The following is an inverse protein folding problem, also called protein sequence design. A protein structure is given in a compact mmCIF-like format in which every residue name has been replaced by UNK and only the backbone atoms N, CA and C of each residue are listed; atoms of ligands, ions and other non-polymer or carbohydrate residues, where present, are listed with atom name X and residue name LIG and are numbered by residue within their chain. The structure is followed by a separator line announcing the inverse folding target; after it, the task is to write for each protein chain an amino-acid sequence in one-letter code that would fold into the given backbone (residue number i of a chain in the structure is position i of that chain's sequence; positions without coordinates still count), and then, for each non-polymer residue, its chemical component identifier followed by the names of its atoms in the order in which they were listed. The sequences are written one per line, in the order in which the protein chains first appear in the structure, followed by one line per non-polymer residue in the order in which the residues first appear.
data_IF_328591960383
#
_entry.id   IF_328591960383
#
_cell.length_a   1.000
_cell.length_b   1.000
_cell.length_c   1.000
_cell.angle_alpha   90.00
_cell.angle_beta   90.00
_cell.angle_gamma   90.00
#
_symmetry.space_group_name_H-M   'P 1'
#
loop_
_entity.id
_entity.type
_entity.pdbx_description
1 polymer ?
#
# COMPACT_ATOMS: atom_id res chain seq x y z
N UNK A 1 16.29 -26.72 -4.75
CA UNK A 1 17.61 -27.23 -4.08
C UNK A 1 18.26 -28.26 -3.22
N UNK A 2 18.85 -28.31 -2.84
CA UNK A 2 18.87 -30.32 -2.00
C UNK A 2 18.43 -29.67 -0.81
N UNK A 3 17.94 -31.10 0.16
CA UNK A 3 17.13 -31.11 0.91
C UNK A 3 18.30 -30.22 2.30
N UNK A 4 17.22 -29.39 2.95
CA UNK A 4 17.86 -28.90 4.06
C UNK A 4 18.81 -27.46 3.71
N UNK A 5 17.51 -26.94 2.35
CA UNK A 5 18.67 -25.18 2.52
C UNK A 5 18.17 -24.18 3.15
N UNK A 6 18.85 -23.51 3.18
CA UNK A 6 18.26 -21.93 3.97
C UNK A 6 18.51 -21.12 2.66
N UNK A 7 17.64 -20.66 2.41
CA UNK A 7 17.32 -19.37 0.96
C UNK A 7 17.23 -18.24 1.95
N UNK A 8 17.59 -17.02 1.68
CA UNK A 8 17.26 -16.03 2.01
C UNK A 8 16.73 -14.64 0.88
N UNK A 9 15.84 -14.38 0.41
CA UNK A 9 15.43 -13.56 -0.33
C UNK A 9 15.08 -11.85 0.54
N UNK A 10 15.78 -11.10 -0.27
CA UNK A 10 15.69 -9.71 -0.57
C UNK A 10 15.11 -9.16 -1.51
N UNK A 11 13.89 -8.48 -0.93
CA UNK A 11 13.13 -7.99 -2.40
C UNK A 11 13.06 -6.17 -2.07
N UNK A 12 13.00 -5.28 -2.88
CA UNK A 12 13.06 -4.18 -2.52
C UNK A 12 11.61 -3.66 -2.71
N UNK A 13 10.85 -4.11 -3.24
CA UNK A 13 9.43 -4.20 -3.41
C UNK A 13 8.35 -4.38 -2.09
N UNK A 14 7.32 -4.12 -1.63
CA UNK A 14 6.78 -2.55 -2.08
C UNK A 14 7.58 -1.09 -1.98
N UNK A 15 9.02 -0.97 -1.85
CA UNK A 15 9.56 0.21 -1.62
C UNK A 15 9.09 0.92 -2.70
N UNK A 16 9.39 2.17 -2.55
CA UNK A 16 9.18 3.04 -3.56
C UNK A 16 10.56 2.87 -5.11
N UNK A 17 10.13 3.94 -5.78
CA UNK A 17 9.00 4.37 -6.64
C UNK A 17 7.76 3.26 -6.88
N UNK A 18 6.12 3.93 -6.37
CA UNK A 18 5.34 2.85 -6.59
C UNK A 18 4.85 2.82 -7.97
N UNK A 19 5.62 2.12 -8.62
CA UNK A 19 4.91 2.29 -10.20
C UNK A 19 4.73 0.76 -10.87
N UNK A 20 4.35 0.39 -9.68
CA UNK A 20 3.59 -1.35 -10.22
C UNK A 20 2.68 -1.62 -10.04
N UNK A 21 1.41 -2.10 -10.71
CA UNK A 21 0.64 -3.07 -11.00
C UNK A 21 0.44 -4.52 -9.86
N UNK A 22 -0.93 -4.56 -9.74
CA UNK A 22 -0.58 -6.08 -8.93
C UNK A 22 -0.50 -6.99 -9.91
N UNK A 23 -0.58 -6.59 -11.22
CA UNK A 23 -0.50 -7.11 -13.04
C UNK A 23 1.08 -7.70 -13.18
N UNK A 24 1.68 -6.64 -12.21
CA UNK A 24 3.56 -6.60 -12.71
C UNK A 24 4.03 -5.49 -13.53
N UNK A 25 3.07 -5.00 -14.41
CA UNK A 25 2.91 -3.91 -15.13
C UNK A 25 3.41 -2.87 -14.48
N UNK A 26 4.15 -2.20 -15.57
CA UNK A 26 5.19 -0.95 -14.82
C UNK A 26 3.85 0.30 -15.41
N UNK A 27 4.08 1.56 -14.73
CA UNK A 27 3.07 2.60 -14.95
C UNK A 27 4.50 3.94 -14.25
N UNK A 28 3.94 5.25 -15.51
CA UNK A 28 4.55 5.80 -15.29
C UNK A 28 4.57 6.42 -13.77
N UNK A 29 5.58 7.26 -13.33
CA UNK A 29 5.81 8.09 -11.91
C UNK A 29 5.35 9.02 -11.94
N UNK A 30 4.81 9.23 -10.96
CA UNK A 30 4.12 10.80 -10.91
C UNK A 30 5.05 11.58 -10.90
N UNK A 31 4.45 13.21 -11.41
CA UNK A 31 5.23 14.33 -10.83
C UNK A 31 6.39 14.57 -9.79
N UNK A 32 5.30 14.43 -8.76
CA UNK A 32 5.84 14.63 -7.25
C UNK A 32 5.35 13.36 -6.58
N UNK A 33 6.08 12.44 -5.89
CA UNK A 33 5.87 11.10 -4.75
C UNK A 33 4.45 11.48 -4.20
N UNK A 34 4.60 12.97 -3.89
CA UNK A 34 3.55 13.85 -2.41
C UNK A 34 4.33 13.42 -1.04
N UNK A 35 5.66 13.79 -1.38
CA UNK A 35 6.55 14.29 -0.20
C UNK A 35 7.70 14.89 -0.21
N UNK A 36 8.25 15.70 0.45
CA UNK A 36 9.21 16.44 0.14
C UNK A 36 10.64 16.13 0.19
N UNK A 37 12.05 16.70 -0.28
CA UNK A 37 13.14 16.03 -0.29
C UNK A 37 13.69 15.72 1.41
N UNK A 38 12.96 16.28 2.23
CA UNK A 38 13.13 16.28 3.91
C UNK A 38 12.28 14.80 4.17
N UNK A 39 11.84 13.71 3.23
CA UNK A 39 10.83 12.92 3.51
C UNK A 39 9.64 13.18 4.61
N UNK A 40 9.35 14.74 4.41
CA UNK A 40 8.21 14.88 5.07
C UNK A 40 6.39 15.17 3.94
N UNK A 41 5.89 14.25 4.66
CA UNK A 41 4.37 14.18 3.27
C UNK A 41 3.57 15.60 3.50
N UNK A 42 3.33 15.71 1.94
CA UNK A 42 2.62 16.95 1.50
C UNK A 42 1.81 16.95 2.64
N UNK A 43 1.11 18.46 3.19
CA UNK A 43 -0.19 18.98 3.52
C UNK A 43 -1.19 18.61 3.30
N UNK A 44 -1.12 18.02 1.92
CA UNK A 44 -2.61 17.32 1.22
C UNK A 44 -2.84 16.17 1.48
N UNK A 45 -3.99 15.97 2.12
CA UNK A 45 -4.13 14.34 2.75
C UNK A 45 -4.53 13.74 1.15
N UNK A 46 -4.89 14.49 -0.05
CA UNK A 46 -5.18 14.31 -1.21
C UNK A 46 -4.44 13.09 -1.79
N UNK A 47 -3.10 14.14 -1.76
CA UNK A 47 -1.95 13.71 -2.39
C UNK A 47 -1.21 12.42 -1.53
N UNK A 48 -1.29 12.64 -0.07
CA UNK A 48 -0.77 11.05 0.66
C UNK A 48 -1.93 9.74 0.47
N UNK A 49 -3.11 10.73 0.55
CA UNK A 49 -4.43 9.34 -0.24
C UNK A 49 -3.94 8.13 -1.46
N UNK A 50 -3.21 9.38 -2.72
CA UNK A 50 -2.95 8.67 -3.50
C UNK A 50 -1.73 8.09 -3.85
N UNK A 51 -0.89 7.88 -3.09
CA UNK A 51 0.18 7.79 -2.49
C UNK A 51 -0.02 6.38 -1.77
N UNK A 52 -0.79 6.49 -1.12
CA UNK A 52 -1.52 5.17 -0.13
C UNK A 52 -2.01 4.33 -1.24
N UNK A 53 -2.99 4.75 -2.14
CA UNK A 53 -3.31 3.93 -3.31
C UNK A 53 -2.05 2.98 -4.37
N UNK A 54 -1.23 3.76 -4.42
CA UNK A 54 0.35 3.65 -5.28
C UNK A 54 0.60 2.19 -4.42
N UNK A 55 1.08 2.56 -3.28
CA UNK A 55 1.96 1.54 -2.42
C UNK A 55 0.81 0.27 -2.05
N UNK A 56 -0.25 0.29 -2.05
CA UNK A 56 -1.39 -0.47 -1.69
C UNK A 56 -1.46 -1.71 -3.24
N UNK A 57 -1.14 -0.70 -4.55
CA UNK A 57 -1.57 -1.75 -5.75
C UNK A 57 0.22 -2.38 -6.01
N UNK A 58 1.70 -1.73 -5.21
CA UNK A 58 2.58 -2.22 -5.37
C UNK A 58 2.16 -3.70 -4.42
N UNK A 59 1.61 -3.21 -2.93
CA UNK A 59 1.86 -4.27 -2.16
C UNK A 59 1.03 -5.51 -3.12
N UNK A 60 0.01 -5.55 -3.77
CA UNK A 60 -0.32 -6.05 -4.60
C UNK A 60 0.27 -7.03 -5.63
N UNK A 61 1.27 -6.68 -5.94
CA UNK A 61 2.24 -7.35 -6.76
C UNK A 61 2.97 -8.21 -5.84
N UNK A 62 3.51 -7.67 -4.94
CA UNK A 62 4.38 -8.58 -3.59
C UNK A 62 3.42 -10.04 -3.31
N UNK A 63 1.89 -9.78 -2.89
CA UNK A 63 1.03 -10.60 -2.85
C UNK A 63 0.95 -11.82 -3.91
N UNK A 64 1.06 -11.39 -4.91
CA UNK A 64 0.73 -12.56 -6.05
C UNK A 64 1.95 -13.58 -6.49
N UNK A 65 3.24 -12.23 -6.08
CA UNK A 65 4.39 -13.31 -6.43
C UNK A 65 4.54 -14.41 -4.97
N UNK A 66 4.14 -14.04 -4.40
CA UNK A 66 4.14 -14.79 -2.40
C UNK A 66 3.52 -15.89 -2.84
N UNK A 67 2.52 -15.41 -4.05
CA UNK A 67 1.16 -16.68 -3.97
C UNK A 67 2.11 -17.61 -4.69
N UNK A 68 2.34 -17.05 -6.28
CA UNK A 68 3.59 -18.07 -6.98
C UNK A 68 4.73 -18.76 -6.32
N UNK A 69 5.38 -17.84 -5.41
CA UNK A 69 6.21 -19.15 -4.70
C UNK A 69 5.63 -20.07 -4.02
N UNK A 70 4.43 -19.66 -3.23
CA UNK A 70 3.56 -20.96 -2.58
C UNK A 70 2.95 -22.01 -3.23
N UNK A 71 2.61 -21.84 -4.98
CA UNK A 71 2.49 -22.90 -5.68
C UNK A 71 3.67 -23.50 -5.84
N UNK A 72 4.46 -22.86 -6.16
CA UNK A 72 5.59 -23.77 -6.69
C UNK A 72 5.87 -24.74 -5.49
N UNK A 73 6.43 -24.35 -3.73
CA UNK A 73 6.55 -24.79 -3.10
C UNK A 73 5.66 -26.60 -2.93
N UNK A 74 4.33 -26.34 -3.28
CA UNK A 74 3.45 -27.36 -3.18
C UNK A 74 3.67 -27.87 -4.53
N UNK A 75 3.75 -27.47 -5.52
CA UNK A 75 4.16 -28.39 -6.72
C UNK A 75 5.34 -29.58 -6.90
N UNK A 76 6.10 -28.97 -5.84
CA UNK A 76 7.36 -29.50 -5.83
C UNK A 76 7.70 -30.44 -4.50
N UNK A 77 6.27 -30.67 -4.07
CA UNK A 77 6.03 -31.30 -2.59
C UNK A 77 6.89 -30.99 -1.43
N UNK A 78 7.26 -29.93 -1.47
CA UNK A 78 8.06 -28.81 -0.78
C UNK A 78 7.93 -28.24 0.59
N UNK A 79 6.31 -27.71 0.10
CA UNK A 79 5.49 -26.94 0.94
C UNK A 79 5.10 -27.62 2.46
N UNK A 80 5.13 -28.65 3.08
CA UNK A 80 4.78 -29.42 4.20
C UNK A 80 6.36 -29.67 5.20
N UNK A 81 7.60 -29.47 4.09
CA UNK A 81 8.68 -30.00 5.34
C UNK A 81 9.08 -28.64 4.75
N UNK A 82 8.74 -27.43 4.58
CA UNK A 82 9.49 -25.86 4.82
C UNK A 82 9.19 -25.30 5.54
N UNK A 83 9.80 -24.50 6.62
CA UNK A 83 9.30 -23.04 7.32
C UNK A 83 9.67 -22.63 6.27
N UNK A 84 8.90 -21.28 6.12
CA UNK A 84 8.38 -20.29 5.37
C UNK A 84 8.66 -18.97 6.17
N UNK A 85 9.48 -17.93 6.46
CA UNK A 85 9.09 -16.73 6.99
C UNK A 85 8.89 -15.50 6.06
N UNK A 86 7.89 -14.60 6.38
CA UNK A 86 7.69 -13.25 5.66
C UNK A 86 7.68 -12.43 6.43
N UNK A 87 8.11 -11.34 6.37
CA UNK A 87 8.39 -9.90 7.16
C UNK A 87 9.20 -8.99 6.26
N UNK A 88 8.79 -7.83 6.58
CA UNK A 88 9.74 -6.73 6.23
C UNK A 88 10.49 -5.77 7.11
N UNK A 89 11.54 -4.69 6.89
CA UNK A 89 12.65 -4.52 7.75
C UNK A 89 11.54 -3.02 8.33
N UNK A 90 11.20 -2.63 7.62
CA UNK A 90 10.15 -1.56 8.25
C UNK A 90 9.37 -1.08 7.85
N UNK A 91 8.15 -0.28 8.40
CA UNK A 91 6.31 0.04 7.52
C UNK A 91 7.08 1.96 7.45
N UNK A 92 5.83 2.22 7.20
CA UNK A 92 5.78 3.56 6.49
C UNK A 92 4.76 4.30 6.89
N UNK A 93 4.93 5.59 7.75
CA UNK A 93 3.54 6.32 7.95
C UNK A 93 3.04 7.31 7.05
N UNK A 94 1.62 6.83 6.46
CA UNK A 94 0.83 7.81 5.66
C UNK A 94 0.01 8.83 6.46
N UNK A 95 0.29 10.30 6.39
CA UNK A 95 -0.47 11.26 7.15
C UNK A 95 0.47 12.30 6.88
N UNK A 96 -0.70 13.37 5.99
CA UNK A 96 -0.07 14.63 5.74
C UNK A 96 0.08 15.83 6.57
N UNK A 97 0.97 16.61 6.03
CA UNK A 97 2.23 16.92 6.62
C UNK A 97 3.29 16.26 8.16
N UNK A 98 3.26 14.91 8.29
CA UNK A 98 4.27 14.41 9.03
C UNK A 98 5.07 13.40 8.39
N UNK A 99 6.19 12.77 9.15
CA UNK A 99 7.41 12.51 8.55
C UNK A 99 7.04 11.22 8.02
N UNK A 100 7.48 10.93 6.85
CA UNK A 100 7.33 9.22 6.22
C UNK A 100 7.97 7.95 7.41
N UNK A 101 8.80 8.28 7.94
CA UNK A 101 10.05 7.22 8.47
C UNK A 101 10.37 7.83 9.42
N UNK A 102 10.58 8.92 10.05
CA UNK A 102 10.81 9.20 11.18
C UNK A 102 9.90 8.66 12.38
N UNK A 103 10.57 8.12 13.39
CA UNK A 103 9.60 7.50 14.09
C UNK A 103 9.18 8.56 15.26
N UNK A 104 8.57 8.95 15.62
CA UNK A 104 7.77 10.05 16.67
C UNK A 104 6.46 9.29 17.31
N UNK A 105 6.33 9.53 18.24
CA UNK A 105 5.03 9.10 19.01
C UNK A 105 3.61 9.26 18.44
N UNK A 106 3.51 9.48 17.30
CA UNK A 106 2.72 9.42 16.37
C UNK A 106 2.73 8.57 15.02
N UNK A 107 3.86 8.58 14.51
CA UNK A 107 4.45 7.47 13.68
C UNK A 107 4.95 5.97 13.42
N UNK A 108 5.44 5.99 15.14
CA UNK A 108 5.49 4.60 15.48
C UNK A 108 4.95 3.48 15.15
N UNK A 109 3.74 3.50 15.32
CA UNK A 109 2.92 2.41 14.69
C UNK A 109 3.22 1.76 13.31
N UNK A 110 3.25 2.73 12.93
CA UNK A 110 3.06 2.05 11.11
C UNK A 110 4.26 2.04 10.72
N UNK A 111 5.19 2.61 11.23
CA UNK A 111 6.92 2.44 10.83
C UNK A 111 7.36 1.12 11.46
N UNK A 112 6.64 0.56 12.92
CA UNK A 112 7.24 -0.32 13.29
C UNK A 112 6.73 -1.74 13.32
N UNK A 113 5.05 -1.05 13.37
CA UNK A 113 4.36 -2.74 13.34
C UNK A 113 4.52 -3.42 11.34
N UNK A 114 5.24 -4.30 11.44
CA UNK A 114 6.01 -4.87 10.45
C UNK A 114 4.69 -6.09 9.95
N UNK A 115 4.56 -6.70 9.35
CA UNK A 115 3.90 -7.85 8.98
C UNK A 115 5.23 -9.14 9.22
N UNK A 116 4.50 -10.14 10.27
CA UNK A 116 5.25 -11.63 10.09
C UNK A 116 4.26 -12.37 10.14
N UNK A 117 4.98 -13.32 9.11
CA UNK A 117 3.98 -14.72 8.95
C UNK A 117 4.85 -15.75 8.70
N UNK A 118 4.59 -17.09 9.63
CA UNK A 118 5.33 -17.70 10.06
C UNK A 118 4.56 -19.03 9.13
N UNK A 119 5.41 -19.85 8.25
CA UNK A 119 4.77 -21.38 7.97
C UNK A 119 5.79 -22.51 8.70
N UNK A 120 5.44 -22.59 9.58
CA UNK A 120 5.94 -24.16 10.35
C UNK A 120 5.99 -25.32 9.76
N UNK A 121 7.05 -26.26 10.30
CA UNK A 121 7.33 -27.33 8.79
C UNK A 121 5.85 -28.49 10.01
N UNK A 122 4.87 -29.11 8.95
CA UNK A 122 4.07 -29.61 9.10
C UNK A 122 2.94 -28.69 9.77
N UNK A 123 2.88 -27.99 9.33
CA UNK A 123 1.83 -27.39 10.29
C UNK A 123 0.23 -27.40 9.35
N UNK A 124 -0.63 -27.89 9.62
CA UNK A 124 -1.58 -28.41 9.10
C UNK A 124 -2.96 -27.33 9.63
N UNK A 125 -2.95 -26.02 10.60
CA UNK A 125 -3.41 -24.97 10.81
C UNK A 125 -3.16 -24.01 11.10
N UNK A 126 -3.79 -22.81 10.62
CA UNK A 126 -3.46 -21.64 10.77
C UNK A 126 -3.65 -21.08 12.24
N UNK A 127 -2.48 -20.28 12.58
CA UNK A 127 -2.94 -19.22 14.23
C UNK A 127 -2.70 -18.31 14.06
N UNK A 128 -3.43 -16.93 14.76
CA UNK A 128 -3.44 -15.58 15.00
C UNK A 128 -2.64 -15.86 16.17
N UNK A 129 -1.12 -14.76 16.35
CA UNK A 129 -0.67 -14.91 17.90
C UNK A 129 -0.48 -13.57 18.24
N UNK A 130 -1.33 -12.65 18.98
CA UNK A 130 -1.34 -11.59 19.04
C UNK A 130 -0.30 -11.13 19.95
N UNK A 131 0.66 -11.74 20.53
CA UNK A 131 1.58 -11.57 21.44
C UNK A 131 2.47 -10.44 20.59
N UNK A 132 3.41 -9.27 21.02
CA UNK A 132 4.10 -8.49 20.84
C UNK A 132 5.79 -9.54 20.30
N UNK A 133 6.03 -9.50 19.38
CA UNK A 133 7.52 -10.37 18.85
C UNK A 133 8.02 -9.12 18.33
N UNK A 134 9.18 -9.17 18.17
CA UNK A 134 10.67 -8.33 17.39
C UNK A 134 11.30 -9.20 16.26
N UNK A 135 11.23 -9.06 15.36
CA UNK A 135 11.79 -9.40 14.26
C UNK A 135 13.25 -10.15 14.73
N UNK A 136 14.11 -9.52 15.61
CA UNK A 136 15.08 -10.28 15.90
C UNK A 136 14.73 -11.51 16.53
N UNK A 137 13.57 -12.20 16.88
CA UNK A 137 13.27 -13.39 17.29
C UNK A 137 13.30 -14.51 16.41
N UNK A 138 13.38 -13.83 14.89
CA UNK A 138 13.35 -14.51 13.80
C UNK A 138 14.51 -15.33 13.45
N UNK A 139 15.77 -14.73 13.47
CA UNK A 139 16.65 -16.10 13.34
C UNK A 139 17.01 -16.94 14.67
N UNK A 140 16.78 -16.97 15.77
CA UNK A 140 17.11 -17.84 16.51
C UNK A 140 15.83 -18.90 16.55
N UNK A 141 14.71 -18.47 16.02
CA UNK A 141 13.62 -19.59 15.62
C UNK A 141 13.68 -20.14 14.25
N UNK A 142 14.74 -19.77 13.37
CA UNK A 142 14.63 -20.79 12.30
C UNK A 142 16.20 -21.37 12.52
N UNK A 143 16.44 -21.25 13.83
CA UNK A 143 17.97 -22.16 14.46
C UNK A 143 17.11 -23.14 14.89
N UNK A 144 16.28 -22.81 15.42
CA UNK A 144 15.73 -23.92 16.68
C UNK A 144 14.78 -24.74 15.99
N UNK A 145 13.99 -24.38 14.87
CA UNK A 145 13.48 -25.78 13.65
C UNK A 145 14.39 -26.02 12.74
N UNK A 146 15.71 -25.37 12.52
CA UNK A 146 16.35 -26.28 11.83
C UNK A 146 17.09 -27.40 12.86
N UNK A 147 16.93 -27.13 14.33
CA UNK A 147 17.86 -28.10 15.09
C UNK A 147 19.05 -28.11 15.40
N UNK A 148 19.44 -26.56 14.90
CA UNK A 148 21.00 -26.41 14.92
C UNK A 148 21.30 -25.38 16.60
N UNK A 149 21.75 -26.31 17.39
CA UNK A 149 22.12 -26.29 18.94
C UNK A 149 23.42 -24.96 19.02
N UNK A 150 23.13 -23.60 18.31
CA UNK A 150 23.89 -22.57 18.83
C UNK A 150 23.68 -21.63 19.64
N UNK A 151 24.05 -21.59 20.70
CA UNK A 151 23.54 -20.36 21.78
C UNK A 151 24.65 -19.11 20.67
N UNK A 152 24.27 -18.57 19.64
CA UNK A 152 24.87 -17.47 19.02
C UNK A 152 24.33 -16.55 19.49
N UNK A 153 25.57 -15.21 19.91
CA UNK A 153 24.83 -13.86 20.77
C UNK A 153 23.76 -13.39 19.95
N UNK A 154 22.47 -13.69 20.04
CA UNK A 154 21.69 -13.31 19.09
C UNK A 154 20.70 -12.60 20.02
N UNK A 155 20.46 -11.28 19.48
CA UNK A 155 20.09 -10.17 20.38
C UNK A 155 18.39 -10.39 20.95
N UNK A 156 17.61 -11.47 20.03
CA UNK A 156 16.36 -11.92 20.61
C UNK A 156 16.48 -13.32 20.91
N UNK A 157 14.78 -13.57 21.38
CA UNK A 157 14.67 -14.85 21.83
C UNK A 157 13.58 -15.74 20.59
N UNK A 158 13.80 -17.21 20.45
CA UNK A 158 12.95 -17.55 19.34
C UNK A 158 11.19 -17.59 19.93
N UNK A 159 10.72 -17.42 18.83
CA UNK A 159 9.42 -16.87 19.01
C UNK A 159 8.57 -18.37 19.13
N UNK A 160 9.30 -19.54 18.80
CA UNK A 160 8.46 -21.12 19.41
C UNK A 160 8.45 -21.05 20.62
N UNK A 161 6.84 -21.07 21.08
CA UNK A 161 6.18 -21.51 22.36
C UNK A 161 6.02 -19.72 23.18
N UNK A 162 6.26 -18.69 22.22
CA UNK A 162 5.64 -17.38 23.28
C UNK A 162 4.02 -17.52 23.57
N UNK A 163 4.10 -17.36 24.44
CA UNK A 163 2.77 -16.65 24.99
C UNK A 163 3.18 -15.57 25.74
N UNK A 164 3.27 -14.27 25.14
CA UNK A 164 3.81 -13.06 25.38
C UNK A 164 3.20 -12.13 26.58
N UNK A 165 3.62 -11.55 27.73
CA UNK A 165 2.96 -10.62 28.89
C UNK A 165 2.79 -9.32 27.38
N UNK A 166 1.58 -9.30 27.10
CA UNK A 166 1.31 -7.88 27.00
C UNK A 166 1.88 -6.60 27.32
N UNK A 167 2.00 -6.32 28.20
CA UNK A 167 2.78 -5.59 29.41
C UNK A 167 4.35 -5.06 29.06
N UNK A 168 5.07 -5.72 27.84
CA UNK A 168 6.22 -5.35 27.55
C UNK A 168 6.13 -3.90 27.15
N UNK A 169 7.15 -3.22 27.97
CA UNK A 169 7.28 -2.04 27.39
C UNK A 169 8.86 -1.94 26.67
N UNK A 170 8.41 -1.47 25.44
CA UNK A 170 9.84 -1.43 24.45
C UNK A 170 10.83 -0.13 24.49
N UNK A 171 11.69 -0.26 24.67
CA UNK A 171 13.01 0.64 24.96
C UNK A 171 13.75 -0.15 23.58
N UNK A 172 13.17 0.94 22.75
CA UNK A 172 14.09 1.01 21.48
C UNK A 172 13.11 1.67 19.98
N UNK A 173 13.05 2.77 19.44
CA UNK A 173 12.68 3.12 18.43
C UNK A 173 14.07 4.49 18.10
N UNK A 174 14.53 4.18 16.57
CA UNK A 174 15.39 5.12 16.40
C UNK A 174 14.80 6.45 16.25
N UNK A 175 14.51 7.33 16.90
CA UNK A 175 13.93 9.03 16.42
C UNK A 175 15.93 9.53 16.01
N UNK A 176 15.08 10.20 14.89
CA UNK A 176 16.66 11.59 15.00
C UNK A 176 17.30 12.13 16.04
N UNK A 177 16.29 11.99 17.28
CA UNK A 177 16.88 12.86 18.51
C UNK A 177 17.02 11.57 19.49
N UNK A 178 17.04 10.66 18.89
CA UNK A 178 17.73 9.32 20.50
C UNK A 178 16.79 8.25 20.74
N UNK A 179 16.38 7.22 21.32
CA UNK A 179 15.57 6.45 21.97
C UNK A 179 14.01 7.24 22.36
N UNK A 180 12.92 6.45 21.65
CA UNK A 180 11.79 6.73 21.79
C UNK A 180 11.30 5.50 23.15
N UNK A 181 10.62 5.70 24.62
CA UNK A 181 10.20 4.94 24.69
C UNK A 181 8.84 4.40 24.50
N UNK A 182 8.76 3.37 23.91
CA UNK A 182 7.20 3.12 22.98
C UNK A 182 6.51 1.90 24.40
N UNK A 183 4.87 2.08 24.37
CA UNK A 183 4.35 1.10 24.75
C UNK A 183 3.36 0.61 23.98
N UNK A 184 3.33 -0.81 23.70
CA UNK A 184 2.55 -1.22 22.99
C UNK A 184 1.48 -1.14 23.02
N UNK A 185 0.31 -0.89 23.95
CA UNK A 185 -0.74 -0.45 23.99
C UNK A 185 -0.87 0.69 22.83
N UNK A 186 0.11 1.63 22.71
CA UNK A 186 0.62 3.02 21.83
C UNK A 186 0.55 2.69 20.55
N UNK A 187 1.27 1.57 20.43
CA UNK A 187 1.83 0.88 19.03
C UNK A 187 0.24 0.33 18.22
N UNK A 188 -0.68 -0.22 19.45
CA UNK A 188 -1.88 -0.66 18.66
C UNK A 188 -2.89 0.12 18.09
N UNK A 189 -2.92 1.16 19.49
CA UNK A 189 -3.70 2.11 18.48
C UNK A 189 -3.34 2.87 17.99
N UNK A 190 -2.36 3.30 17.40
CA UNK A 190 -1.37 3.78 16.25
C UNK A 190 -2.09 2.31 14.85
N UNK A 191 -1.74 1.67 14.67
CA UNK A 191 -2.07 0.54 14.26
C UNK A 191 -3.93 0.23 13.85
N UNK A 192 -4.22 0.85 14.73
CA UNK A 192 -5.58 0.88 14.62
C UNK A 192 -6.13 2.28 13.75
N UNK A 193 -5.17 3.19 14.12
CA UNK A 193 -5.94 4.43 13.25
C UNK A 193 -5.33 3.87 11.80
N UNK A 194 -3.88 3.61 11.48
CA UNK A 194 -3.96 2.89 10.04
C UNK A 194 -4.93 1.72 9.28
N UNK A 195 -5.04 1.20 10.13
CA UNK A 195 -6.45 0.25 9.71
C UNK A 195 -7.41 0.93 9.11
N UNK A 196 -8.11 1.78 10.25
CA UNK A 196 -9.27 2.34 10.09
C UNK A 196 -9.17 3.46 8.66
N UNK A 197 -8.09 4.15 8.53
CA UNK A 197 -7.50 4.97 7.24
C UNK A 197 -7.94 3.69 5.82
N UNK A 198 -7.28 2.55 5.99
CA UNK A 198 -6.83 1.72 4.90
C UNK A 198 -8.48 1.17 4.48
N UNK A 199 -9.30 0.85 5.73
CA UNK A 199 -10.36 0.63 5.69
C UNK A 199 -11.53 1.61 4.93
N UNK A 200 -11.40 3.09 5.58
CA UNK A 200 -11.98 4.13 4.54
C UNK A 200 -11.73 4.13 3.20
N UNK A 201 -10.43 4.12 2.84
CA UNK A 201 -10.20 4.22 1.52
C UNK A 201 -10.43 2.47 0.20
N UNK A 202 -10.08 1.44 1.11
CA UNK A 202 -10.04 0.44 0.59
C UNK A 202 -10.93 -0.84 0.56
N UNK A 203 -12.20 -0.46 1.99
CA UNK A 203 -13.04 -1.39 2.27
C UNK A 203 -13.82 -1.75 1.35
N UNK A 204 -14.50 -0.84 0.74
CA UNK A 204 -15.47 -1.32 -1.06
C UNK A 204 -14.30 -2.29 -1.23
N UNK A 205 -13.72 -2.91 -0.89
CA UNK A 205 -12.48 -4.12 -2.04
C UNK A 205 -12.15 -3.53 -3.05
N UNK A 206 -12.27 -2.29 -3.54
CA UNK A 206 -11.34 -1.55 -4.76
C UNK A 206 -10.82 -0.16 -4.03
N UNK A 207 -9.40 -0.63 -5.01
CA UNK A 207 -8.42 0.25 -4.80
C UNK A 207 -8.66 1.56 -5.57
N UNK A 208 -9.40 1.45 -6.58
CA UNK A 208 -9.63 3.05 -7.17
C UNK A 208 -10.98 3.98 -6.91
N UNK A 209 -11.49 3.56 -5.81
CA UNK A 209 -12.47 3.82 -5.08
C UNK A 209 -11.38 5.19 -3.72
N UNK A 210 -10.54 5.69 -3.90
CA UNK A 210 -9.93 6.66 -2.71
C UNK A 210 -11.07 7.60 -2.84
N UNK A 211 -11.28 8.42 -3.36
CA UNK A 211 -11.95 9.77 -3.08
C UNK A 211 -13.83 9.27 -2.39
N UNK A 212 -14.51 7.84 -2.11
CA UNK A 212 -15.18 7.45 -1.58
C UNK A 212 -16.22 7.17 -3.43
N UNK A 213 -17.26 7.33 -2.73
CA UNK A 213 -18.29 7.02 -3.91
C UNK A 213 -18.30 5.27 -4.13
N UNK A 214 -17.88 4.10 -3.93
CA UNK A 214 -17.26 3.05 -4.71
C UNK A 214 -18.42 2.40 -5.73
N UNK A 215 -19.74 2.87 -5.28
CA UNK A 215 -20.84 2.50 -5.91
C UNK A 215 -20.90 3.09 -7.07
N UNK A 216 -20.49 4.37 -7.76
CA UNK A 216 -20.69 4.91 -8.95
C UNK A 216 -19.16 4.28 -9.83
N UNK A 217 -18.55 2.92 -9.89
CA UNK A 217 -17.30 2.62 -10.07
C UNK A 217 -18.24 1.54 -10.93
N UNK A 218 -18.28 1.36 -12.11
CA UNK A 218 -19.13 0.62 -13.75
C UNK A 218 -20.28 1.54 -14.58
N UNK A 219 -20.88 2.54 -12.91
CA UNK A 219 -22.05 3.13 -13.97
C UNK A 219 -21.36 3.74 -15.18
N UNK A 220 -22.54 4.68 -16.27
CA UNK A 220 -22.26 5.57 -17.30
C UNK A 220 -21.91 6.50 -16.85
N UNK A 221 -21.27 7.60 -17.19
CA UNK A 221 -20.96 9.15 -16.72
C UNK A 221 -22.19 9.86 -17.18
N UNK A 222 -22.51 9.67 -18.63
CA UNK A 222 -23.94 10.51 -19.05
C UNK A 222 -25.08 10.04 -18.40
N UNK A 223 -26.03 11.13 -18.24
CA UNK A 223 -27.62 11.13 -17.62
C UNK A 223 -27.57 10.77 -16.44
N UNK A 224 -26.33 11.55 -15.82
CA UNK A 224 -26.64 11.21 -13.97
C UNK A 224 -26.66 12.85 -13.40
N UNK A 225 -27.37 13.02 -12.44
CA UNK A 225 -27.96 14.24 -11.93
C UNK A 225 -27.05 14.90 -10.76
N UNK A 226 -26.40 13.71 -10.33
CA UNK A 226 -25.33 13.45 -9.03
C UNK A 226 -23.66 13.98 -9.49
N UNK A 227 -23.68 13.82 -10.81
CA UNK A 227 -22.02 14.26 -11.45
C UNK A 227 -22.28 15.75 -12.33
N UNK A 228 -21.17 16.43 -12.24
CA UNK A 228 -21.41 17.22 -12.93
C UNK A 228 -19.86 17.34 -13.84
N UNK A 229 -19.51 17.38 -15.20
CA UNK A 229 -18.46 17.59 -15.76
C UNK A 229 -17.69 18.56 -15.62
N UNK A 230 -16.29 17.93 -14.93
CA UNK A 230 -15.09 19.09 -14.93
C UNK A 230 -14.73 19.20 -16.75
N UNK A 231 -13.72 20.47 -16.75
CA UNK A 231 -12.43 19.86 -17.59
C UNK A 231 -11.46 19.68 -17.43
N UNK A 232 -10.98 18.41 -18.04
CA UNK A 232 -10.13 18.30 -17.76
C UNK A 232 -8.63 18.34 -18.42
N UNK A 233 -7.86 18.88 -18.24
CA UNK A 233 -6.38 19.31 -18.24
C UNK A 233 -5.34 18.17 -17.88
N UNK A 234 -4.76 17.59 -19.01
CA UNK A 234 -3.71 16.65 -19.09
C UNK A 234 -2.31 17.73 -19.09
N UNK A 235 -1.42 17.42 -18.86
CA UNK A 235 0.30 17.30 -19.20
C UNK A 235 0.35 17.20 -20.48
N UNK A 236 0.12 15.89 -21.21
CA UNK A 236 0.13 15.31 -22.38
C UNK A 236 -1.44 14.84 -22.95
N UNK A 237 -1.99 15.03 -23.60
CA UNK A 237 -3.02 14.72 -24.29
C UNK A 237 -3.34 13.83 -24.60
N UNK A 238 -1.82 12.97 -25.35
CA UNK A 238 -1.87 11.85 -26.36
C UNK A 238 -1.76 10.82 -25.09
N UNK A 239 -1.37 10.98 -23.98
CA UNK A 239 -1.23 9.90 -23.23
C UNK A 239 -2.26 8.04 -23.19
N UNK A 240 -3.28 8.77 -23.81
CA UNK A 240 -4.33 7.64 -23.87
C UNK A 240 -4.83 7.38 -25.42
N UNK A 241 -4.13 7.77 -26.00
CA UNK A 241 -4.64 7.97 -27.74
C UNK A 241 -4.18 6.56 -28.53
N UNK A 242 -3.06 6.17 -27.71
CA UNK A 242 -2.39 4.46 -28.53
C UNK A 242 -1.97 3.69 -27.28
N UNK A 243 -2.95 3.22 -26.44
CA UNK A 243 -2.91 2.07 -25.25
C UNK A 243 -2.75 0.83 -25.94
N UNK A 244 -2.13 -0.04 -25.40
CA UNK A 244 -1.80 -1.59 -25.09
C UNK A 244 -1.85 -1.77 -24.15
N UNK A 245 -3.36 -2.35 -23.30
CA UNK A 245 -3.43 -3.13 -22.62
C UNK A 245 -2.11 -4.38 -21.80
N UNK A 246 -1.70 -4.96 -22.72
CA UNK A 246 -0.87 -5.89 -23.19
C UNK A 246 0.44 -5.85 -23.04
N UNK A 247 1.12 -4.23 -22.87
CA UNK A 247 2.22 -3.80 -22.98
C UNK A 247 2.50 -4.17 -21.26
N UNK A 248 3.85 -4.01 -21.23
CA UNK A 248 4.41 -3.87 -20.30
C UNK A 248 4.65 -3.28 -19.33
N UNK A 249 5.01 -1.66 -20.11
CA UNK A 249 3.97 -0.41 -19.62
C UNK A 249 3.26 -0.17 -19.74
N UNK A 250 2.28 0.79 -18.98
CA UNK A 250 1.08 1.10 -19.73
C UNK A 250 0.48 2.54 -18.71
N UNK A 251 -0.33 3.38 -19.24
CA UNK A 251 0.03 5.02 -18.81
C UNK A 251 -1.02 4.91 -18.24
N UNK A 252 -1.09 4.60 -16.91
CA UNK A 252 -2.46 4.29 -16.54
C UNK A 252 -2.72 5.20 -15.03
N UNK A 253 -1.61 6.19 -14.63
CA UNK A 253 -1.77 7.38 -13.64
C UNK A 253 -2.24 8.33 -14.37
N UNK A 254 -3.54 8.77 -13.71
CA UNK A 254 -3.79 10.43 -14.21
C UNK A 254 -3.45 11.06 -12.95
N UNK A 255 -2.84 12.16 -13.77
CA UNK A 255 -2.16 13.45 -13.00
C UNK A 255 -2.86 14.75 -13.93
N UNK A 256 -3.43 15.56 -13.39
CA UNK A 256 -3.91 16.54 -14.07
C UNK A 256 -4.81 17.96 -12.91
N UNK A 257 -4.32 18.88 -14.11
CA UNK A 257 -5.91 20.13 -13.05
C UNK A 257 -7.20 19.72 -13.88
N UNK A 258 -8.41 20.51 -12.71
CA UNK A 258 -9.08 20.23 -13.24
C UNK A 258 -10.16 21.84 -13.17
N UNK A 259 -10.90 22.11 -14.04
CA UNK A 259 -11.31 23.25 -13.95
C UNK A 259 -12.92 22.99 -13.88
N UNK A 260 -14.06 24.08 -13.10
CA UNK A 260 -15.24 24.06 -12.77
C UNK A 260 -15.50 24.24 -11.74
N UNK A 261 -17.04 23.71 -10.84
CA UNK A 261 -17.56 23.83 -9.71
C UNK A 261 -17.42 22.57 -9.14
N UNK A 262 -15.86 22.78 -8.35
CA UNK A 262 -16.21 21.34 -7.44
C UNK A 262 -17.07 21.89 -6.37
N UNK A 263 -18.16 21.17 -5.59
CA UNK A 263 -18.92 21.12 -4.77
C UNK A 263 -18.17 21.52 -3.08
N UNK A 264 -18.58 22.56 -2.11
CA UNK A 264 -17.74 22.93 -1.49
C UNK A 264 -17.82 21.75 0.10
N UNK A 265 -18.50 20.53 -0.24
CA UNK A 265 -18.55 19.50 0.88
C UNK A 265 -17.60 18.18 0.51
N UNK A 266 -16.43 18.60 0.05
CA UNK A 266 -14.81 17.00 0.13
C UNK A 266 -14.16 17.06 -1.81
N UNK A 267 -14.44 18.05 -2.65
CA UNK A 267 -13.64 17.61 -3.43
C UNK A 267 -13.80 16.93 -4.55
N UNK A 268 -14.74 16.12 -4.47
CA UNK A 268 -14.78 14.33 -4.74
C UNK A 268 -14.92 14.56 -6.26
N UNK A 269 -13.84 13.90 -7.03
CA UNK A 269 -14.15 13.64 -8.50
C UNK A 269 -14.32 12.06 -9.16
N UNK A 270 -15.01 12.11 -9.73
CA UNK A 270 -15.12 10.99 -10.09
C UNK A 270 -14.60 10.36 -11.59
N UNK A 271 -13.71 9.78 -11.94
CA UNK A 271 -12.87 9.65 -13.51
C UNK A 271 -13.83 8.69 -14.18
N UNK A 272 -14.25 9.04 -15.22
CA UNK A 272 -14.96 7.89 -16.46
C UNK A 272 -13.71 8.16 -17.54
N UNK A 273 -13.33 6.45 -17.67
CA UNK A 273 -12.89 6.06 -19.08
C UNK A 273 -13.67 5.07 -20.37
N UNK A 274 -13.76 5.84 -21.36
CA UNK A 274 -14.65 5.40 -22.52
C UNK A 274 -16.51 5.49 -21.93
N UNK A 275 -16.71 7.17 -21.32
CA UNK A 275 -18.01 6.73 -20.64
C UNK A 275 -18.48 6.33 -19.17
N UNK A 276 -17.69 5.18 -18.96
CA UNK A 276 -18.20 4.48 -17.56
C UNK A 276 -16.98 5.08 -16.83
N UNK A 277 -17.34 5.21 -15.22
CA UNK A 277 -16.68 5.66 -14.18
C UNK A 277 -15.91 4.64 -13.73
N UNK A 278 -14.90 4.55 -13.99
CA UNK A 278 -13.61 3.58 -13.25
C UNK A 278 -12.32 3.92 -11.89
N UNK A 279 -12.58 5.33 -11.22
CA UNK A 279 -11.94 5.60 -10.46
C UNK A 279 -12.67 6.93 -10.18
N UNK A 280 -12.97 6.82 -8.30
CA UNK A 280 -12.94 8.21 -7.21
C UNK A 280 -11.77 8.60 -7.12
N UNK A 281 -11.30 10.16 -6.75
CA UNK A 281 -10.24 10.86 -6.09
C UNK A 281 -11.29 12.14 -5.38
N UNK A 282 -10.22 12.69 -4.48
CA UNK A 282 -10.50 13.71 -4.24
C UNK A 282 -9.15 14.90 -4.43
N UNK A 283 -9.45 16.19 -4.99
CA UNK A 283 -8.98 17.43 -5.75
C UNK A 283 -8.70 18.21 -4.57
N UNK A 284 -7.15 18.69 -4.46
CA UNK A 284 -6.64 19.68 -3.61
C UNK A 284 -6.09 20.92 -4.14
N UNK A 285 -6.01 21.69 -3.85
CA UNK A 285 -5.59 22.98 -4.36
C UNK A 285 -4.10 23.38 -3.96
N UNK A 286 -3.52 22.89 -5.41
CA UNK A 286 -1.65 23.64 -5.29
C UNK A 286 -1.54 24.83 -5.17
N UNK A 287 -0.63 25.47 -4.74
CA UNK A 287 0.02 26.61 -4.51
C UNK A 287 -0.63 28.19 -5.11
N UNK A 288 -0.66 27.33 -6.77
CA UNK A 288 -0.78 28.49 -7.36
C UNK A 288 -2.99 28.56 -7.36
N UNK A 289 -3.47 28.07 -6.55
CA UNK A 289 -4.80 27.49 -6.02
C UNK A 289 -5.75 27.05 -7.26
N UNK A 290 -4.79 26.03 -8.36
CA UNK A 290 -5.38 25.53 -9.20
C UNK A 290 -5.85 23.72 -8.73
N UNK A 291 -6.79 23.87 -9.07
CA UNK A 291 -7.56 22.60 -8.59
C UNK A 291 -6.83 21.32 -9.42
N UNK A 292 -5.85 20.39 -8.50
CA UNK A 292 -5.22 18.69 -8.98
C UNK A 292 -5.92 17.93 -8.52
N UNK A 293 -5.70 16.61 -9.26
CA UNK A 293 -6.08 15.07 -9.29
C UNK A 293 -4.82 14.44 -9.06
N UNK A 294 -4.66 13.49 -8.48
CA UNK A 294 -4.08 12.25 -8.48
C UNK A 294 -4.69 10.99 -8.62
N UNK A 295 -4.65 10.35 -9.57
CA UNK A 295 -5.21 8.53 -9.09
C UNK A 295 -4.60 7.65 -10.13
N UNK A 296 -4.02 6.14 -9.83
CA UNK A 296 -3.89 5.13 -10.85
C UNK A 296 -5.42 4.93 -10.55
N UNK A 297 -5.73 4.98 -12.45
CA UNK A 297 -6.84 3.90 -13.13
C UNK A 297 -6.86 2.34 -12.87
N UNK A 298 -7.82 1.47 -13.33
CA UNK A 298 -7.22 0.34 -13.56
C UNK A 298 -7.25 0.05 -15.13
N UNK A 299 -6.16 -0.66 -15.26
CA UNK A 299 -5.67 -0.56 -16.70
C UNK A 299 -6.95 -1.22 -17.69
N UNK A 300 -8.14 -2.57 -17.23
CA UNK A 300 -8.81 -3.13 -17.40
C UNK A 300 -9.82 -2.38 -18.05
N UNK A 301 -9.93 -1.24 -17.45
CA UNK A 301 -10.98 0.22 -18.40
C UNK A 301 -10.62 0.72 -19.28
N UNK A 302 -9.62 0.46 -19.85
CA UNK A 302 -9.08 0.42 -21.47
C UNK A 302 -9.08 -0.62 -22.29
N UNK A 303 -8.91 0.09 -23.14
CA UNK A 303 -8.89 -0.87 -25.00
C UNK A 303 -8.07 -0.86 -25.70
N UNK A 304 -7.47 -1.64 -26.23
CA UNK A 304 -6.59 -1.26 -27.60
C UNK A 304 -6.90 -0.10 -28.21
N UNK A 305 -5.86 0.85 -28.19
CA UNK A 305 -6.14 1.99 -29.12
C UNK A 305 -6.57 3.63 -28.05
N UNK A 306 -7.36 3.89 -28.98
CA UNK A 306 -8.08 5.61 -28.61
C UNK A 306 -8.79 5.02 -27.69
N UNK A 307 -8.48 6.17 -26.18
CA UNK A 307 -9.66 6.23 -24.98
C UNK A 307 -10.22 7.79 -24.59
N UNK A 308 -10.88 7.53 -24.54
CA UNK A 308 -11.30 9.00 -24.10
C UNK A 308 -11.69 8.94 -22.23
N UNK A 309 -10.88 10.02 -21.60
CA UNK A 309 -10.62 10.14 -20.06
C UNK A 309 -11.72 11.02 -19.82
N UNK A 310 -12.48 11.23 -18.77
CA UNK A 310 -13.50 12.85 -18.56
C UNK A 310 -13.28 12.33 -17.29
N UNK A 311 -13.37 13.50 -16.61
CA UNK A 311 -13.50 14.23 -14.70
C UNK A 311 -15.16 14.72 -14.35
N UNK A 312 -15.50 14.09 -13.68
CA UNK A 312 -17.11 14.72 -13.30
C UNK A 312 -16.74 15.15 -11.52
N UNK A 313 -17.21 15.94 -11.10
CA UNK A 313 -17.52 16.81 -10.01
C UNK A 313 -18.52 15.89 -9.34
N UNK A 314 -18.69 15.01 -7.88
CA UNK A 314 -19.54 14.26 -7.38
C UNK A 314 -20.23 15.28 -6.76
N UNK A 315 -21.93 14.95 -7.17
CA UNK A 315 -22.88 16.00 -6.05
C UNK A 315 -23.58 15.48 -5.28
N UNK A 316 -23.42 15.73 -3.91
CA UNK A 316 -24.20 14.81 -3.10
C UNK A 316 -23.11 14.70 -1.70
N UNK A 317 -23.95 14.06 -0.48
CA UNK A 317 -22.87 13.75 0.66
C UNK A 317 -23.08 12.09 0.96
#
# INVERSE_FOLDING_TARGET
PPPRSFNFVHVTVPHQPWVFLPSGQEYQAPSKDGFDSDNTWSDHPEEVDSALQRYALQTGLVDRELGRMMAKLKNEDRWEDSMVVVTADHGIYFGAGGPRRDQTDETAGQALAIPLFIKYPEQDSPRVVSDPVFNTGIAPTVLQVAGVNRNADADGKSLLGLGGDKRQQFKRGLAPSGYLDLVYAELEEQVAVARRLNSKLFGSGSFYAIGGHAGLIGQRSRGKSDIEKLDLALDDSDTFSDFDPEAEFVPVLLEAEVRGTLGSSKNRVAIAVNGRIRATTRAWKDDSDRWKIIVVLPPTAFRDGSNQVEAFAIRGT
#
